data_IF_725437119875
#
_entry.id   IF_725437119875
#
_cell.length_a   1.000
_cell.length_b   1.000
_cell.length_c   1.000
_cell.angle_alpha   90.00
_cell.angle_beta   90.00
_cell.angle_gamma   90.00
#
_symmetry.space_group_name_H-M   'P 1'
#
loop_
_entity.id
_entity.type
_entity.pdbx_description
1 polymer ?
#
# COMPACT_ATOMS: atom_id res chain seq x y z
N UNK A 1 19.04 6.95 -16.63
CA UNK A 1 18.13 6.89 -15.10
C UNK A 1 16.98 6.35 -15.90
N UNK A 2 16.72 4.76 -15.56
CA UNK A 2 15.70 4.16 -16.69
C UNK A 2 14.46 5.07 -15.94
N UNK A 3 13.61 5.18 -17.26
CA UNK A 3 12.86 5.92 -17.21
C UNK A 3 11.24 5.20 -16.84
N UNK A 4 11.68 3.54 -16.15
CA UNK A 4 9.95 2.97 -16.28
C UNK A 4 10.86 2.07 -15.32
N UNK A 5 9.78 1.33 -14.42
CA UNK A 5 10.24 0.21 -13.55
C UNK A 5 9.26 -0.26 -13.53
N UNK A 6 9.45 -1.53 -13.72
CA UNK A 6 9.01 -2.98 -14.11
C UNK A 6 9.23 -4.37 -13.23
N UNK A 7 7.95 -5.01 -12.99
CA UNK A 7 7.60 -5.96 -12.06
C UNK A 7 6.76 -6.95 -12.92
N UNK A 8 7.43 -7.92 -12.75
CA UNK A 8 6.21 -9.42 -13.63
C UNK A 8 5.52 -10.29 -12.89
N UNK A 9 6.15 -10.29 -11.54
CA UNK A 9 5.53 -11.36 -10.89
C UNK A 9 5.07 -10.95 -9.07
N UNK A 10 3.94 -9.82 -10.19
CA UNK A 10 3.05 -8.86 -9.19
C UNK A 10 1.53 -9.71 -8.90
N UNK A 11 1.46 -9.56 -7.62
CA UNK A 11 -0.15 -9.96 -7.63
C UNK A 11 -1.05 -8.64 -7.36
N UNK A 12 -2.27 -8.50 -7.65
CA UNK A 12 -3.44 -6.89 -7.20
C UNK A 12 -4.03 -7.94 -6.44
N UNK A 13 -4.28 -7.51 -5.24
CA UNK A 13 -5.02 -7.88 -4.34
C UNK A 13 -6.30 -7.41 -4.27
N UNK A 14 -7.40 -7.93 -4.56
CA UNK A 14 -8.75 -7.73 -5.16
C UNK A 14 -9.68 -8.35 -4.15
N UNK A 15 -10.76 -7.84 -3.02
CA UNK A 15 -11.44 -8.50 -2.30
C UNK A 15 -11.09 -10.11 -2.02
N UNK A 16 -9.48 -9.54 -1.45
CA UNK A 16 -9.09 -11.18 -0.77
C UNK A 16 -8.74 -12.32 -1.88
N UNK A 17 -9.14 -11.81 -3.41
CA UNK A 17 -8.36 -12.60 -4.32
C UNK A 17 -7.14 -12.16 -4.76
N UNK A 18 -5.85 -12.51 -4.80
CA UNK A 18 -4.72 -12.46 -5.12
C UNK A 18 -4.67 -12.63 -7.16
N UNK A 19 -4.73 -11.62 -8.33
CA UNK A 19 -4.71 -11.86 -9.04
C UNK A 19 -3.32 -11.49 -9.88
N UNK A 20 -2.62 -12.60 -10.23
CA UNK A 20 -1.12 -12.14 -10.73
C UNK A 20 -1.13 -11.59 -12.11
N UNK A 21 -0.10 -10.83 -12.31
CA UNK A 21 0.38 -9.72 -13.49
C UNK A 21 1.29 -9.14 -13.24
N UNK A 22 1.41 -7.86 -14.24
CA UNK A 22 2.41 -7.27 -14.46
C UNK A 22 2.35 -5.49 -13.96
N UNK A 23 2.92 -5.17 -13.03
CA UNK A 23 3.06 -3.99 -12.66
C UNK A 23 4.55 -2.67 -13.42
N UNK A 24 3.58 -1.52 -13.87
CA UNK A 24 4.53 -1.16 -14.72
C UNK A 24 4.98 0.26 -13.96
N UNK A 25 5.58 0.83 -13.32
CA UNK A 25 6.11 2.65 -13.08
C UNK A 25 6.47 3.41 -13.88
N UNK A 26 5.61 4.39 -14.61
CA UNK A 26 6.20 5.11 -15.61
C UNK A 26 5.98 6.81 -15.17
N UNK A 27 6.97 8.14 -15.19
CA UNK A 27 6.65 8.84 -14.50
C UNK A 27 5.55 9.77 -14.80
N UNK A 28 4.42 9.60 -15.80
CA UNK A 28 3.45 10.12 -16.06
C UNK A 28 1.85 8.57 -15.38
N UNK A 29 2.05 7.39 -15.13
CA UNK A 29 1.29 6.42 -14.83
C UNK A 29 1.81 5.28 -14.48
N UNK A 30 0.70 4.91 -13.17
CA UNK A 30 0.94 3.76 -12.88
C UNK A 30 0.56 2.65 -13.59
N UNK A 31 0.57 1.26 -14.28
CA UNK A 31 -0.12 0.51 -15.30
C UNK A 31 0.40 -0.61 -14.48
N UNK A 32 -0.93 -1.90 -14.43
CA UNK A 32 -1.00 -3.16 -13.98
C UNK A 32 -1.82 -3.45 -14.93
N UNK A 33 -1.25 -4.85 -15.52
CA UNK A 33 -2.00 -5.60 -16.24
C UNK A 33 -1.93 -7.00 -15.36
N UNK A 34 -3.57 -7.47 -15.60
CA UNK A 34 -3.84 -8.83 -15.18
C UNK A 34 -2.93 -9.60 -16.62
N UNK A 35 -2.63 -11.25 -15.80
CA UNK A 35 -2.19 -12.26 -16.94
C UNK A 35 -3.53 -12.96 -17.29
N UNK A 36 -3.93 -13.73 -16.08
CA UNK A 36 -5.46 -14.35 -15.90
C UNK A 36 -6.72 -13.28 -16.85
N UNK A 37 -6.88 -12.07 -16.83
CA UNK A 37 -8.28 -11.75 -17.39
C UNK A 37 -7.91 -10.11 -18.88
N UNK A 38 -6.33 -9.90 -18.49
CA UNK A 38 -6.19 -9.44 -19.53
C UNK A 38 -6.39 -8.00 -18.75
N UNK A 39 -6.93 -7.79 -18.23
CA UNK A 39 -7.79 -6.41 -17.63
C UNK A 39 -6.42 -5.50 -17.34
N UNK A 40 -6.44 -4.30 -17.94
CA UNK A 40 -5.50 -2.76 -17.77
C UNK A 40 -5.97 -1.80 -16.95
N UNK A 41 -5.30 -2.21 -15.63
CA UNK A 41 -5.52 -1.16 -14.95
C UNK A 41 -4.83 0.13 -14.54
N UNK A 42 -4.64 1.25 -14.69
CA UNK A 42 -4.05 2.58 -15.09
C UNK A 42 -4.04 3.73 -14.12
N UNK A 43 -3.36 4.12 -13.26
CA UNK A 43 -3.45 5.11 -12.36
C UNK A 43 -2.57 6.23 -13.00
N UNK A 44 -2.91 7.45 -12.77
CA UNK A 44 -1.97 9.09 -13.40
C UNK A 44 -1.52 8.86 -12.35
N UNK A 45 -0.08 9.76 -12.52
CA UNK A 45 0.85 10.02 -11.52
C UNK A 45 0.05 11.36 -10.68
N UNK A 46 -0.10 12.68 -11.05
CA UNK A 46 -0.94 13.15 -10.40
C UNK A 46 -2.26 12.42 -9.27
N UNK A 47 -2.40 11.74 -9.70
CA UNK A 47 -4.18 11.32 -8.82
C UNK A 47 -3.57 10.12 -7.61
N UNK A 48 -2.45 9.99 -7.66
CA UNK A 48 -1.59 9.16 -6.57
C UNK A 48 -1.63 10.21 -5.33
N UNK A 49 -2.25 10.27 -4.55
CA UNK A 49 -2.28 11.46 -2.78
C UNK A 49 -1.66 10.10 -1.77
N UNK A 50 -1.12 8.96 -1.45
CA UNK A 50 -0.42 8.30 -0.59
C UNK A 50 0.24 6.85 -1.40
N UNK A 51 1.06 6.51 -0.76
CA UNK A 51 1.81 5.45 -0.57
C UNK A 51 2.21 4.91 0.40
N UNK A 52 2.06 3.58 0.87
CA UNK A 52 2.68 2.99 2.16
C UNK A 52 2.98 1.37 1.71
N UNK A 53 4.05 0.78 1.83
CA UNK A 53 4.74 0.42 2.30
C UNK A 53 4.73 -0.58 3.38
N UNK A 54 4.73 -2.20 3.27
CA UNK A 54 3.66 -2.93 3.86
C UNK A 54 4.15 -4.02 3.92
N UNK A 55 4.46 -4.95 4.93
CA UNK A 55 4.75 -6.35 5.53
C UNK A 55 3.18 -7.35 4.79
N UNK A 56 3.14 -8.04 4.12
CA UNK A 56 2.15 -8.63 3.62
C UNK A 56 2.80 -10.66 3.23
N UNK A 57 1.55 -11.26 3.34
CA UNK A 57 1.69 -12.90 3.37
C UNK A 57 2.61 -13.03 2.24
N UNK A 58 2.86 -12.56 0.82
CA UNK A 58 3.65 -12.39 -0.17
C UNK A 58 5.05 -11.56 -0.20
N UNK A 59 6.05 -11.62 1.13
CA UNK A 59 6.95 -10.21 0.77
C UNK A 59 5.79 -9.24 1.75
N UNK A 60 6.52 -8.38 0.17
CA UNK A 60 6.34 -7.17 0.85
C UNK A 60 5.28 -6.32 -0.44
N UNK A 61 4.40 -5.38 0.34
CA UNK A 61 3.00 -5.19 -0.57
C UNK A 61 3.45 -3.41 -0.39
N UNK A 62 2.58 -2.79 -1.79
CA UNK A 62 2.59 -1.71 -1.63
C UNK A 62 1.12 -1.32 -1.46
N UNK A 63 0.55 -0.18 -0.96
CA UNK A 63 -0.90 0.59 -0.93
C UNK A 63 -0.87 1.56 -1.36
N UNK A 64 -1.45 1.77 -2.42
CA UNK A 64 -1.53 3.10 -3.60
C UNK A 64 -2.62 3.65 -3.09
N UNK A 65 -2.78 4.73 -2.61
CA UNK A 65 -4.14 5.47 -2.86
C UNK A 65 -4.16 6.68 -3.28
N UNK A 66 -5.29 7.15 -4.32
CA UNK A 66 -5.81 7.84 -5.33
C UNK A 66 -6.53 9.25 -4.57
N UNK A 67 -6.28 10.11 -5.15
CA UNK A 67 -6.85 11.69 -4.93
C UNK A 67 -8.53 11.39 -4.87
N UNK A 68 -8.86 10.47 -5.71
CA UNK A 68 -10.57 9.72 -6.09
C UNK A 68 -11.03 8.66 -4.80
N UNK A 69 -10.11 8.63 -3.85
CA UNK A 69 -10.45 7.47 -3.22
C UNK A 69 -10.34 5.93 -3.30
N UNK A 70 -10.17 6.20 -4.52
CA UNK A 70 -9.41 4.53 -4.57
C UNK A 70 -8.43 3.95 -4.49
N UNK A 71 -8.50 2.61 -4.15
CA UNK A 71 -7.05 2.76 -3.51
C UNK A 71 -6.79 0.68 -4.23
N UNK A 72 -5.43 0.67 -4.26
CA UNK A 72 -4.61 -0.44 -5.20
C UNK A 72 -4.04 -0.67 -4.09
N UNK A 73 -4.05 -2.12 -4.30
CA UNK A 73 -3.17 -3.21 -3.29
C UNK A 73 -2.02 -4.22 -4.47
N UNK A 74 -1.11 -3.93 -4.23
CA UNK A 74 0.09 -4.55 -5.23
C UNK A 74 1.01 -5.83 -3.88
N UNK A 75 1.08 -7.00 -4.06
CA UNK A 75 1.56 -7.48 -3.43
C UNK A 75 2.66 -8.57 -4.37
N UNK A 76 3.97 -8.62 -3.26
CA UNK A 76 4.98 -9.70 -4.03
C UNK A 76 6.30 -9.02 -4.39
N UNK A 77 6.18 -7.83 -3.71
CA UNK A 77 7.65 -7.11 -3.94
C UNK A 77 8.79 -7.48 -2.89
N UNK A 78 9.95 -7.51 -3.36
CA UNK A 78 11.27 -8.11 -2.38
C UNK A 78 11.30 -6.65 -1.55
N UNK A 79 12.29 -6.83 -0.44
CA UNK A 79 12.84 -5.82 0.24
C UNK A 79 13.80 -5.27 -0.10
N UNK A 80 14.57 -5.93 -0.71
CA UNK A 80 15.61 -5.10 -1.55
C UNK A 80 14.62 -3.83 -3.04
N UNK A 81 13.34 -4.21 -3.02
CA UNK A 81 12.65 -3.38 -4.09
C UNK A 81 12.28 -1.77 -3.48
N UNK A 82 12.51 -1.73 -2.17
CA UNK A 82 11.94 -0.52 -1.57
C UNK A 82 12.83 0.37 -1.90
N UNK A 83 14.16 0.54 -1.66
CA UNK A 83 15.08 1.96 -2.33
C UNK A 83 14.98 2.38 -3.43
N UNK A 84 14.66 1.34 -4.50
CA UNK A 84 14.48 1.39 -5.82
C UNK A 84 13.30 2.25 -5.95
N UNK A 85 11.80 1.80 -5.30
CA UNK A 85 10.61 2.24 -5.36
C UNK A 85 10.52 3.46 -4.94
N UNK A 86 11.07 3.95 -3.41
CA UNK A 86 10.97 4.82 -2.73
C UNK A 86 12.14 6.19 -3.78
N UNK A 87 12.93 5.67 -4.08
CA UNK A 87 13.53 6.84 -4.61
C UNK A 87 12.93 7.13 -5.97
N UNK A 88 12.33 6.38 -6.49
CA UNK A 88 11.58 6.67 -7.89
C UNK A 88 9.98 7.41 -7.52
N UNK A 89 9.46 6.93 -6.65
CA UNK A 89 7.98 7.81 -5.98
C UNK A 89 8.18 9.11 -5.36
N UNK A 90 9.64 9.20 -4.73
CA UNK A 90 10.18 10.37 -4.55
C UNK A 90 10.42 11.86 -5.84
N UNK A 91 10.84 10.89 -6.85
CA UNK A 91 11.84 11.60 -8.12
C UNK A 91 10.41 11.63 -8.76
N UNK A 92 9.27 11.16 -9.10
CA UNK A 92 8.76 11.30 -10.37
C UNK A 92 7.43 11.91 -10.07
N UNK A 93 6.61 11.28 -9.13
CA UNK A 93 5.43 11.64 -8.19
C UNK A 93 5.41 12.66 -7.03
N UNK A 94 6.30 12.87 -6.22
CA UNK A 94 6.51 13.22 -5.54
C UNK A 94 5.82 12.99 -3.69
N UNK A 95 5.79 11.90 -4.11
CA UNK A 95 4.82 11.12 -2.95
C UNK A 95 6.03 10.17 -2.10
N UNK A 96 5.84 10.40 -0.84
CA UNK A 96 6.80 9.30 0.04
C UNK A 96 6.24 8.41 0.05
N UNK A 97 7.14 6.92 -0.07
CA UNK A 97 6.47 5.62 0.15
C UNK A 97 6.80 5.55 1.92
N UNK A 98 5.80 5.92 2.72
CA UNK A 98 5.92 5.80 4.04
C UNK A 98 5.67 3.82 4.50
N UNK A 99 6.89 3.52 5.05
CA UNK A 99 7.25 2.22 5.52
C UNK A 99 5.72 1.94 6.98
N UNK A 100 5.03 1.20 6.80
CA UNK A 100 4.01 0.72 8.10
C UNK A 100 3.90 -0.68 8.16
N UNK A 101 4.58 -0.67 9.28
CA UNK A 101 4.56 -2.27 10.24
C UNK A 101 3.08 -2.50 10.89
N UNK A 102 2.69 -3.70 10.27
CA UNK A 102 1.50 -4.16 10.99
C UNK A 102 1.94 -4.77 12.28
N UNK A 103 1.03 -4.67 13.09
CA UNK A 103 1.38 -5.35 14.67
C UNK A 103 0.92 -6.54 14.20
N UNK A 104 2.25 -7.03 14.98
CA UNK A 104 2.25 -8.36 15.25
C UNK A 104 2.44 -9.13 16.57
N UNK A 105 1.55 -8.12 17.65
CA UNK A 105 1.17 -8.80 19.13
C UNK A 105 -0.07 -9.26 18.78
N UNK A 106 -0.63 -9.53 17.94
CA UNK A 106 -1.96 -9.79 18.18
C UNK A 106 -3.18 -9.47 18.88
N UNK A 107 -3.00 -8.09 19.51
CA UNK A 107 -4.01 -7.49 20.37
C UNK A 107 -4.83 -6.87 19.71
N UNK A 108 -6.01 -7.06 19.94
CA UNK A 108 -7.53 -6.89 19.27
C UNK A 108 -8.00 -5.36 19.47
N UNK A 109 -7.36 -4.56 20.97
CA UNK A 109 -8.04 -3.19 21.19
C UNK A 109 -7.44 -2.33 20.33
N UNK A 110 -7.97 -1.02 19.64
CA UNK A 110 -7.18 -0.27 19.07
C UNK A 110 -8.23 0.84 18.71
N UNK A 111 -8.13 1.98 17.98
CA UNK A 111 -9.24 2.88 17.36
C UNK A 111 -9.51 2.41 16.10
N UNK A 112 -11.17 2.19 15.91
CA UNK A 112 -11.67 2.49 14.73
C UNK A 112 -11.55 3.84 14.09
N UNK A 113 -10.86 3.73 13.23
CA UNK A 113 -11.11 5.01 11.95
C UNK A 113 -11.65 4.92 11.00
N UNK A 114 -12.65 5.90 10.45
CA UNK A 114 -13.30 6.15 8.87
C UNK A 114 -12.84 6.74 8.51
N UNK A 115 -12.10 6.67 7.45
CA UNK A 115 -11.82 7.42 6.27
C UNK A 115 -12.64 7.24 4.93
N UNK A 116 -13.78 7.44 4.67
CA UNK A 116 -14.76 7.17 3.50
C UNK A 116 -13.91 6.91 2.01
N UNK A 117 -14.45 5.47 1.69
CA UNK A 117 -15.63 4.66 2.37
C UNK A 117 -14.64 3.45 3.04
N UNK A 118 -13.70 3.97 3.72
CA UNK A 118 -12.16 2.98 4.04
C UNK A 118 -12.39 2.50 5.88
N UNK A 119 -12.86 1.41 6.22
CA UNK A 119 -12.74 1.41 7.79
C UNK A 119 -11.30 0.54 7.84
N UNK A 120 -10.28 1.34 9.02
CA UNK A 120 -9.15 1.47 9.70
C UNK A 120 -9.33 1.03 10.81
N UNK A 121 -8.85 -0.35 10.96
CA UNK A 121 -8.75 -0.94 12.63
C UNK A 121 -7.17 -0.32 12.75
N UNK A 122 -6.98 0.68 13.70
CA UNK A 122 -5.57 0.91 14.33
C UNK A 122 -5.06 0.13 15.47
N UNK A 123 -4.65 -0.84 15.68
CA UNK A 123 -4.02 -1.93 16.81
C UNK A 123 -3.51 -0.44 18.05
N UNK A 124 -3.17 -0.95 18.89
CA UNK A 124 -2.14 -0.10 19.79
C UNK A 124 -1.03 -1.11 19.69
N UNK A 125 0.29 -0.31 19.19
CA UNK A 125 1.10 -1.58 18.92
C UNK A 125 2.38 -0.77 19.68
N UNK A 126 2.56 0.14 20.04
CA UNK A 126 3.62 0.79 20.99
C UNK A 126 2.90 1.74 22.14
N UNK A 127 3.57 1.65 23.08
CA UNK A 127 2.71 2.10 24.62
C UNK A 127 2.76 3.56 24.40
N UNK A 128 2.72 4.37 23.15
CA UNK A 128 1.93 6.10 23.17
C UNK A 128 0.96 5.70 24.11
N UNK A 129 1.37 6.42 25.43
CA UNK A 129 -0.10 6.63 26.05
C UNK A 129 -0.47 7.98 25.58
N UNK A 130 -1.18 7.80 24.53
CA UNK A 130 -2.41 9.59 24.07
C UNK A 130 -3.66 9.06 24.65
N UNK A 131 -3.99 9.54 26.21
CA UNK A 131 -5.46 10.15 26.18
C UNK A 131 -6.49 9.00 26.06
N UNK A 132 -6.15 8.26 27.02
CA UNK A 132 -7.79 7.46 28.44
C UNK A 132 -8.75 8.12 27.61
N UNK A 133 -9.51 7.37 26.84
CA UNK A 133 -10.88 7.48 27.12
C UNK A 133 -11.36 5.71 26.83
N UNK A 134 -11.39 5.40 28.63
CA UNK A 134 -11.35 3.86 28.78
C UNK A 134 -11.54 3.68 29.69
N UNK A 135 -11.40 3.82 31.71
CA UNK A 135 -11.44 3.14 32.52
C UNK A 135 -10.74 1.97 32.63
N UNK A 136 -9.65 1.84 33.19
CA UNK A 136 -8.86 0.85 34.30
C UNK A 136 -9.88 -0.35 34.50
N UNK A 137 -8.98 -1.62 34.05
CA UNK A 137 -9.59 -3.08 34.98
C UNK A 137 -9.25 -2.81 36.47
N UNK A 138 -9.93 -3.08 37.19
CA UNK A 138 -9.85 -3.63 38.92
C UNK A 138 -8.38 -3.99 39.09
#
# INVERSE_FOLDING_TARGET
>A
MGDTLEFNDIHQEVKGSWNDGRLRFSKQSVVYKSNKTGKVDSISAPELSDAQWRRVCLGHGIKLATSTGHVYKYDGFKETDFEKISAFFKANYKVELEEKDLCVKGWNWGTAKFADPTLQCIPVCNGEERGDCGVPPE
#
